data_IF_396524475865
#
_entry.id   IF_396524475865
#
_cell.length_a   1.000
_cell.length_b   1.000
_cell.length_c   1.000
_cell.angle_alpha   90.00
_cell.angle_beta   90.00
_cell.angle_gamma   90.00
#
_symmetry.space_group_name_H-M   'P 1'
#
loop_
_entity.id
_entity.type
_entity.pdbx_description
1 polymer ?
#
# COMPACT_ATOMS: atom_id res chain seq x y z
N UNK A 1 59.96 73.68 52.21
CA UNK A 1 59.80 73.53 50.48
C UNK A 1 59.90 71.83 50.48
N UNK A 2 59.17 71.17 50.03
CA UNK A 2 57.74 70.85 49.02
C UNK A 2 56.73 70.22 49.47
N UNK A 3 55.74 70.39 49.35
CA UNK A 3 54.62 69.63 49.59
C UNK A 3 54.17 68.33 49.04
N UNK A 4 54.21 67.38 49.90
CA UNK A 4 53.75 65.90 49.21
C UNK A 4 52.33 65.79 49.11
N UNK A 5 51.60 65.78 47.98
CA UNK A 5 50.32 66.54 47.71
C UNK A 5 49.17 64.63 48.07
N UNK A 6 48.36 64.61 48.57
CA UNK A 6 47.13 63.70 48.79
C UNK A 6 46.54 63.82 47.63
N UNK A 7 46.38 63.19 47.17
CA UNK A 7 44.99 62.95 45.92
C UNK A 7 44.15 62.15 46.35
N UNK A 8 43.04 62.37 46.37
CA UNK A 8 41.98 62.25 46.72
C UNK A 8 41.30 60.81 45.33
N UNK A 9 41.16 59.14 45.80
CA UNK A 9 40.75 58.41 44.80
C UNK A 9 39.60 58.07 44.80
N UNK A 10 38.55 58.85 43.73
CA UNK A 10 37.52 59.20 43.91
C UNK A 10 36.85 57.00 43.55
N UNK A 11 36.36 56.59 44.46
CA UNK A 11 35.64 55.45 44.14
C UNK A 11 34.28 55.95 42.95
N UNK A 12 34.85 54.92 41.98
CA UNK A 12 33.25 55.08 41.10
C UNK A 12 32.68 53.34 41.35
N UNK A 13 31.93 53.88 41.74
CA UNK A 13 30.52 52.93 41.98
C UNK A 13 30.64 52.15 40.38
N UNK A 14 30.39 50.60 40.35
CA UNK A 14 30.12 50.21 39.17
C UNK A 14 28.64 50.44 39.26
N UNK A 15 28.26 50.99 38.10
CA UNK A 15 27.12 51.24 37.30
C UNK A 15 26.15 50.36 37.24
N UNK A 16 24.85 49.52 38.15
CA UNK A 16 24.61 48.34 38.01
C UNK A 16 24.16 48.48 36.31
N UNK A 17 24.38 48.01 35.55
CA UNK A 17 23.32 47.87 34.44
C UNK A 17 22.52 46.82 34.29
N UNK A 18 21.46 47.27 34.83
CA UNK A 18 19.89 46.63 34.57
C UNK A 18 20.07 45.79 33.45
N UNK A 19 20.11 44.44 33.01
CA UNK A 19 20.33 43.89 31.83
C UNK A 19 18.81 43.41 31.80
N UNK A 20 17.72 44.56 31.42
CA UNK A 20 16.40 44.47 30.98
C UNK A 20 16.09 43.62 29.60
N UNK A 21 16.06 42.59 29.67
CA UNK A 21 15.92 41.14 28.47
C UNK A 21 14.03 41.53 28.43
N UNK A 22 14.45 42.74 27.24
CA UNK A 22 12.84 43.05 26.45
C UNK A 22 12.80 42.49 25.53
N UNK A 23 12.66 41.52 25.74
CA UNK A 23 11.89 40.08 25.10
C UNK A 23 10.16 40.75 24.88
N UNK A 24 9.32 41.18 24.18
CA UNK A 24 8.89 42.00 24.21
C UNK A 24 8.20 40.44 22.67
N UNK A 25 8.38 39.40 23.29
CA UNK A 25 7.23 38.19 22.94
C UNK A 25 6.16 38.63 23.00
N UNK A 26 5.28 39.21 21.88
CA UNK A 26 3.56 39.35 21.98
C UNK A 26 3.20 38.11 22.58
N UNK A 27 2.83 37.75 23.47
CA UNK A 27 1.86 36.49 23.88
C UNK A 27 0.62 37.12 23.47
N UNK A 28 0.68 36.96 22.13
CA UNK A 28 -1.13 36.85 21.63
C UNK A 28 -1.55 35.64 21.61
N UNK A 29 -2.68 35.48 23.13
CA UNK A 29 -3.35 34.55 22.66
C UNK A 29 -4.40 34.57 21.48
N UNK A 30 -4.07 32.98 21.22
CA UNK A 30 -5.49 32.80 19.96
C UNK A 30 -6.84 33.56 19.97
N UNK A 31 -7.37 33.67 19.71
CA UNK A 31 -8.90 34.45 19.54
C UNK A 31 -10.09 32.98 19.69
N UNK A 32 -11.31 33.16 19.97
CA UNK A 32 -12.30 32.14 20.09
C UNK A 32 -12.39 31.91 18.56
N UNK A 33 -12.60 32.91 17.80
CA UNK A 33 -13.13 33.61 16.63
C UNK A 33 -11.74 33.22 15.61
N UNK A 34 -10.63 32.84 15.67
CA UNK A 34 -9.66 32.13 14.90
C UNK A 34 -9.66 30.67 15.19
N UNK A 35 -9.89 30.01 15.76
CA UNK A 35 -10.00 28.73 16.11
C UNK A 35 -11.57 28.10 15.20
N UNK A 36 -12.32 29.03 15.92
CA UNK A 36 -13.81 28.42 15.04
C UNK A 36 -13.55 28.81 13.73
N UNK A 37 -13.03 29.53 13.22
CA UNK A 37 -13.28 29.66 11.89
C UNK A 37 -12.37 28.35 11.33
N UNK A 38 -11.09 28.58 11.70
CA UNK A 38 -10.62 26.79 11.00
C UNK A 38 -11.28 25.75 11.05
N UNK A 39 -12.16 25.47 12.40
CA UNK A 39 -12.89 24.31 12.30
C UNK A 39 -14.32 24.12 11.42
N UNK A 40 -14.51 25.42 10.75
CA UNK A 40 -15.61 25.28 10.33
C UNK A 40 -15.36 25.06 8.60
N UNK A 41 -14.07 25.84 8.28
CA UNK A 41 -13.20 25.13 7.00
C UNK A 41 -13.13 24.06 6.74
N UNK A 42 -12.24 23.17 7.94
CA UNK A 42 -12.04 22.14 8.07
C UNK A 42 -13.25 21.06 7.97
N UNK A 43 -14.51 21.47 8.46
CA UNK A 43 -15.32 20.33 8.21
C UNK A 43 -16.09 20.43 6.82
N UNK A 44 -16.01 22.06 6.13
CA UNK A 44 -16.55 21.77 4.80
C UNK A 44 -15.48 20.99 4.17
N UNK A 45 -14.09 20.73 4.24
CA UNK A 45 -13.13 20.13 3.53
C UNK A 45 -12.59 18.99 3.73
N UNK A 46 -13.22 18.33 5.15
CA UNK A 46 -13.46 16.84 5.51
C UNK A 46 -14.97 16.22 5.15
N UNK A 47 -15.95 17.17 4.71
CA UNK A 47 -17.30 16.55 3.81
C UNK A 47 -16.80 15.92 2.78
N UNK A 48 -16.40 16.46 1.66
CA UNK A 48 -15.95 16.37 0.41
C UNK A 48 -14.12 15.45 0.35
N UNK A 49 -13.74 15.51 1.11
CA UNK A 49 -12.33 15.05 0.88
C UNK A 49 -12.39 13.55 1.91
N UNK A 50 -13.10 13.40 2.73
CA UNK A 50 -13.14 11.77 3.02
C UNK A 50 -14.05 10.76 2.15
N UNK A 51 -15.24 10.83 1.44
CA UNK A 51 -15.36 9.89 0.39
C UNK A 51 -14.90 10.15 -0.71
N UNK A 52 -14.17 11.26 -1.64
CA UNK A 52 -12.91 11.20 -2.16
C UNK A 52 -11.64 10.01 -1.92
N UNK A 53 -11.02 10.46 -1.06
CA UNK A 53 -9.74 9.48 -0.32
C UNK A 53 -9.79 8.59 0.11
N UNK A 54 -11.65 7.87 0.58
CA UNK A 54 -11.74 6.35 0.96
C UNK A 54 -12.01 5.37 -0.64
N UNK A 55 -12.65 6.55 -1.69
CA UNK A 55 -12.83 5.61 -2.95
C UNK A 55 -11.41 5.45 -3.46
N UNK A 56 -10.28 6.73 -3.31
CA UNK A 56 -9.12 6.65 -3.71
C UNK A 56 -8.26 5.23 -3.19
N UNK A 57 -8.75 5.09 -1.63
CA UNK A 57 -7.51 4.19 -0.91
C UNK A 57 -8.15 2.46 -1.68
N UNK A 58 -9.30 2.54 -1.78
CA UNK A 58 -10.32 0.90 -2.30
C UNK A 58 -9.31 0.92 -3.57
N UNK A 59 -9.15 1.60 -4.76
CA UNK A 59 -8.87 1.17 -5.77
C UNK A 59 -7.42 1.10 -5.81
N UNK A 60 -6.11 1.99 -5.10
CA UNK A 60 -5.39 1.84 -4.13
C UNK A 60 -4.87 0.45 -4.13
N UNK A 61 -5.99 0.07 -3.46
CA UNK A 61 -5.81 -1.68 -2.84
C UNK A 61 -6.12 -2.84 -3.91
N UNK A 62 -7.14 -2.09 -4.62
CA UNK A 62 -7.17 -3.30 -5.73
C UNK A 62 -6.21 -3.22 -6.62
N UNK A 63 -5.72 -2.07 -7.16
CA UNK A 63 -4.67 -1.91 -8.06
C UNK A 63 -3.07 -3.09 -7.36
N UNK A 64 -3.35 -3.01 -5.90
CA UNK A 64 -1.80 -4.06 -5.47
C UNK A 64 -2.62 -5.27 -5.50
N UNK A 65 -3.79 -5.66 -5.37
CA UNK A 65 -4.28 -6.94 -5.30
C UNK A 65 -4.03 -7.37 -6.88
N UNK A 66 -3.98 -6.61 -7.86
CA UNK A 66 -4.08 -6.89 -9.33
C UNK A 66 -2.65 -6.78 -9.77
N UNK A 67 -1.61 -5.85 -9.33
CA UNK A 67 -0.42 -6.03 -9.92
C UNK A 67 0.22 -7.40 -9.25
N UNK A 68 -0.15 -8.11 -7.99
CA UNK A 68 0.11 -9.16 -7.20
C UNK A 68 0.31 -10.21 -7.82
N UNK A 69 -1.22 -10.55 -8.57
CA UNK A 69 -1.68 -11.66 -9.26
C UNK A 69 -1.21 -11.85 -10.77
N UNK A 70 -0.53 -10.54 -11.03
CA UNK A 70 -0.23 -10.59 -12.38
C UNK A 70 1.26 -10.74 -12.37
N UNK A 71 2.20 -10.37 -11.50
CA UNK A 71 3.92 -11.14 -10.85
C UNK A 71 3.60 -12.59 -10.71
N UNK A 72 2.49 -13.16 -9.98
CA UNK A 72 2.37 -14.51 -9.53
C UNK A 72 2.50 -15.53 -11.15
N UNK A 73 1.16 -14.38 -12.07
CA UNK A 73 1.71 -15.08 -13.19
C UNK A 73 2.74 -15.70 -14.02
N UNK A 74 3.48 -14.56 -13.73
CA UNK A 74 5.00 -14.51 -14.75
C UNK A 74 5.70 -15.57 -13.64
N UNK A 75 5.43 -15.55 -12.39
CA UNK A 75 6.48 -16.37 -11.72
C UNK A 75 5.93 -18.19 -11.82
N UNK A 76 4.65 -18.54 -12.15
CA UNK A 76 4.23 -19.52 -12.74
C UNK A 76 4.60 -19.77 -14.19
N UNK A 77 4.38 -19.16 -14.49
CA UNK A 77 4.82 -19.30 -16.35
C UNK A 77 6.45 -19.65 -16.33
N UNK A 78 6.94 -18.79 -15.47
CA UNK A 78 8.83 -18.88 -15.73
C UNK A 78 8.81 -20.88 -15.15
N UNK A 79 8.07 -21.03 -14.02
CA UNK A 79 8.14 -22.24 -13.52
C UNK A 79 7.45 -23.35 -14.35
N UNK A 80 6.46 -23.36 -15.31
CA UNK A 80 5.78 -23.96 -16.46
C UNK A 80 7.64 -24.02 -17.46
N UNK A 81 8.25 -23.23 -17.63
CA UNK A 81 9.37 -23.28 -18.65
C UNK A 81 10.39 -24.11 -18.51
N UNK A 82 10.54 -24.51 -17.01
CA UNK A 82 11.85 -25.62 -16.20
C UNK A 82 11.09 -26.84 -16.38
N UNK A 83 9.61 -27.15 -16.20
CA UNK A 83 8.91 -28.22 -15.81
C UNK A 83 8.13 -28.79 -16.50
N UNK A 84 7.76 -28.27 -18.01
CA UNK A 84 6.73 -28.64 -18.75
C UNK A 84 5.52 -29.01 -18.26
N UNK A 85 4.97 -28.43 -17.04
CA UNK A 85 4.40 -29.79 -16.41
C UNK A 85 3.94 -28.91 -14.93
N UNK A 86 2.44 -28.46 -15.12
CA UNK A 86 1.48 -27.18 -14.27
C UNK A 86 1.69 -28.35 -12.96
N UNK A 87 1.20 -29.63 -13.39
CA UNK A 87 0.76 -30.33 -11.80
C UNK A 87 2.27 -30.73 -11.18
N UNK A 88 3.51 -30.44 -11.78
CA UNK A 88 4.69 -30.63 -11.03
C UNK A 88 5.48 -29.31 -10.12
N UNK A 89 4.58 -28.29 -10.90
CA UNK A 89 5.11 -26.94 -9.80
C UNK A 89 4.67 -27.04 -8.57
N UNK A 90 5.27 -26.85 -7.86
CA UNK A 90 5.20 -26.42 -6.37
C UNK A 90 5.42 -25.24 -5.50
N UNK A 91 4.86 -25.14 -4.55
CA UNK A 91 4.59 -23.62 -3.87
C UNK A 91 6.26 -23.05 -3.74
N UNK A 92 6.92 -24.32 -3.25
CA UNK A 92 8.52 -24.20 -3.38
C UNK A 92 9.54 -23.85 -4.42
N UNK A 93 9.09 -23.72 -5.36
CA UNK A 93 9.08 -23.69 -6.71
C UNK A 93 9.34 -22.07 -6.94
N UNK A 94 7.70 -21.65 -7.00
CA UNK A 94 7.16 -20.91 -7.08
C UNK A 94 8.11 -19.31 -6.14
N UNK A 95 8.44 -19.98 -4.67
CA UNK A 95 8.93 -19.24 -3.63
C UNK A 95 10.75 -19.11 -3.76
N UNK A 96 11.26 -19.91 -4.71
CA UNK A 96 12.46 -19.42 -5.78
C UNK A 96 12.41 -18.26 -6.40
N UNK A 97 11.33 -18.84 -7.36
CA UNK A 97 11.31 -18.04 -8.50
C UNK A 97 11.05 -16.17 -8.16
N UNK A 98 10.04 -16.50 -7.15
CA UNK A 98 9.18 -15.11 -6.39
C UNK A 98 9.39 -15.54 -4.93
N UNK A 99 9.83 -14.56 -4.43
CA UNK A 99 10.31 -14.92 -2.80
C UNK A 99 9.57 -13.76 -2.13
N UNK A 100 8.86 -12.49 -3.16
CA UNK A 100 8.32 -12.25 -2.23
C UNK A 100 6.71 -12.20 -2.12
N UNK A 101 6.44 -13.09 -3.00
CA UNK A 101 5.25 -13.33 -2.55
C UNK A 101 4.89 -14.76 -1.66
N UNK A 102 3.96 -15.26 -0.86
CA UNK A 102 3.48 -16.05 -0.11
C UNK A 102 2.40 -16.93 -1.06
N UNK A 103 2.96 -18.00 -1.62
CA UNK A 103 2.27 -19.23 -2.22
C UNK A 103 1.19 -20.21 -1.50
N UNK A 104 0.27 -20.22 -2.11
CA UNK A 104 -0.67 -21.00 -0.76
C UNK A 104 -1.28 -22.04 -2.06
N UNK A 105 -1.20 -22.89 -1.68
CA UNK A 105 -1.76 -24.06 -2.59
C UNK A 105 -3.73 -24.27 -2.19
N UNK A 106 -4.37 -24.18 -2.91
CA UNK A 106 -5.91 -24.48 -3.08
C UNK A 106 -6.07 -25.58 -3.16
N UNK A 107 -6.91 -26.16 -2.62
CA UNK A 107 -7.60 -27.83 -2.51
C UNK A 107 -8.58 -28.19 -3.46
N UNK A 108 -8.69 -26.38 -4.11
CA UNK A 108 -10.18 -26.54 -5.23
C UNK A 108 -10.19 -25.69 -6.34
N UNK A 109 -10.79 -25.80 -7.22
CA UNK A 109 -10.48 -25.00 -8.13
C UNK A 109 -11.20 -23.79 -7.74
N UNK A 110 -10.25 -22.39 -8.04
CA UNK A 110 -10.05 -21.26 -7.80
C UNK A 110 -10.73 -20.06 -9.21
N UNK A 111 -10.64 -20.17 -10.28
CA UNK A 111 -11.22 -19.74 -11.47
C UNK A 111 -11.08 -20.04 -12.16
N UNK A 112 -12.40 -20.00 -13.32
CA UNK A 112 -12.58 -20.29 -14.20
C UNK A 112 -13.17 -19.59 -15.33
N UNK A 113 -13.28 -19.83 -16.90
CA UNK A 113 -13.65 -19.09 -17.73
C UNK A 113 -14.50 -19.39 -18.55
N UNK A 114 -15.30 -20.43 -18.72
CA UNK A 114 -16.35 -20.88 -19.27
C UNK A 114 -17.08 -22.24 -18.10
N UNK A 115 -18.25 -21.84 -17.86
CA UNK A 115 -18.93 -20.08 -17.32
C UNK A 115 -17.93 -19.74 -16.67
N UNK A 116 -18.23 -18.24 -16.88
CA UNK A 116 -17.00 -17.35 -15.98
C UNK A 116 -17.39 -17.15 -14.45
N UNK A 117 -16.54 -17.82 -13.43
CA UNK A 117 -16.49 -17.92 -11.91
C UNK A 117 -15.32 -17.75 -10.90
N UNK A 118 -15.63 -17.42 -10.06
CA UNK A 118 -14.42 -17.04 -9.11
C UNK A 118 -15.34 -17.64 -7.47
N UNK A 119 -13.98 -18.34 -7.21
CA UNK A 119 -14.67 -19.14 -5.70
C UNK A 119 -14.95 -18.06 -4.41
N UNK A 120 -15.98 -18.36 -3.90
CA UNK A 120 -16.59 -17.42 -2.79
C UNK A 120 -15.63 -17.24 -1.86
N UNK A 121 -14.55 -18.27 -1.98
CA UNK A 121 -13.87 -18.26 -0.35
C UNK A 121 -12.55 -18.58 -0.95
N UNK A 122 -11.50 -18.03 -0.60
CA UNK A 122 -10.23 -18.10 -1.42
C UNK A 122 -9.29 -17.03 -0.19
N UNK A 123 -8.15 -18.00 0.39
CA UNK A 123 -7.19 -18.00 1.75
C UNK A 123 -6.35 -16.93 1.56
N UNK A 124 -6.11 -16.65 0.20
CA UNK A 124 -4.68 -15.55 0.12
C UNK A 124 -5.62 -14.30 0.01
N UNK A 125 -4.49 -13.28 0.74
CA UNK A 125 -4.74 -11.79 1.27
C UNK A 125 -3.82 -10.89 0.08
N UNK A 126 -4.31 -10.02 -0.40
CA UNK A 126 -3.16 -9.44 -1.33
C UNK A 126 -2.36 -8.19 -0.10
N UNK A 127 -3.02 -7.96 1.13
CA UNK A 127 -2.24 -7.20 1.96
C UNK A 127 -1.42 -7.92 2.56
N UNK A 128 -1.15 -9.17 2.67
CA UNK A 128 -0.08 -9.92 3.36
C UNK A 128 0.98 -10.55 2.34
N UNK A 129 0.45 -9.82 0.95
CA UNK A 129 1.13 -10.42 0.00
C UNK A 129 1.19 -11.45 -0.41
N UNK A 130 -0.22 -12.32 -0.40
CA UNK A 130 -0.17 -13.69 -0.39
C UNK A 130 -0.85 -14.46 -1.80
N UNK A 131 -0.65 -15.32 -2.46
CA UNK A 131 -1.69 -15.46 -3.72
C UNK A 131 -1.84 -17.21 -3.39
N UNK A 132 -3.22 -17.35 -3.79
CA UNK A 132 -3.67 -18.53 -3.76
C UNK A 132 -3.61 -19.21 -5.65
N UNK A 133 -3.18 -20.55 -5.32
CA UNK A 133 -2.78 -20.89 -6.56
C UNK A 133 -3.82 -22.57 -7.29
N UNK A 134 -4.23 -22.85 -8.28
CA UNK A 134 -4.26 -24.29 -8.32
C UNK A 134 -4.18 -25.08 -9.40
N UNK A 135 -3.34 -26.20 -9.32
CA UNK A 135 -3.22 -26.89 -10.60
C UNK A 135 -4.35 -27.88 -11.22
N UNK A 136 -4.79 -27.07 -12.29
CA UNK A 136 -6.48 -27.97 -12.31
C UNK A 136 -5.31 -28.84 -13.57
N UNK A 137 -4.59 -29.05 -14.37
CA UNK A 137 -4.00 -29.49 -15.31
C UNK A 137 -2.73 -29.51 -15.34
N UNK A 138 -1.89 -30.31 -16.89
CA UNK A 138 -0.55 -30.08 -17.18
C UNK A 138 -0.79 -28.43 -18.07
N UNK A 139 -1.62 -28.01 -18.23
CA UNK A 139 -1.70 -26.59 -19.37
C UNK A 139 -2.67 -25.59 -18.58
N UNK A 140 -3.38 -25.90 -17.73
CA UNK A 140 -4.38 -25.24 -16.69
C UNK A 140 -3.96 -24.76 -15.04
N UNK A 141 -4.21 -23.57 -14.63
CA UNK A 141 -3.22 -23.36 -13.46
C UNK A 141 -4.15 -22.01 -13.20
N UNK A 142 -5.02 -21.82 -11.84
CA UNK A 142 -5.42 -20.89 -11.70
C UNK A 142 -4.73 -20.10 -10.20
N UNK A 143 -5.12 -18.77 -10.33
CA UNK A 143 -4.53 -17.69 -9.51
C UNK A 143 -5.39 -16.80 -9.27
N UNK A 144 -5.13 -16.43 -7.29
CA UNK A 144 -6.30 -15.76 -7.46
C UNK A 144 -5.92 -14.89 -5.40
N UNK A 145 -6.29 -13.66 -5.53
CA UNK A 145 -5.72 -13.37 -4.18
C UNK A 145 -6.92 -12.11 -4.14
N UNK A 146 -7.64 -11.69 -2.81
CA UNK A 146 -8.46 -11.19 -2.34
C UNK A 146 -7.55 -9.70 -1.86
N UNK A 147 -8.35 -8.72 -2.20
CA UNK A 147 -8.06 -7.16 -1.93
C UNK A 147 -8.55 -6.81 -0.55
N UNK A 148 -7.73 -5.77 -0.10
CA UNK A 148 -7.97 -5.13 1.44
C UNK A 148 -9.58 -4.71 0.77
N UNK A 149 -9.81 -4.18 -0.17
CA UNK A 149 -11.62 -3.61 -0.14
C UNK A 149 -12.41 -4.67 -0.07
N UNK A 150 -11.99 -6.04 -0.36
CA UNK A 150 -13.04 -7.19 -0.61
C UNK A 150 -13.32 -7.32 -1.72
N UNK A 151 -12.89 -6.99 -2.85
CA UNK A 151 -13.12 -7.34 -4.09
C UNK A 151 -11.76 -8.16 -4.18
N UNK A 152 -12.35 -9.29 -5.65
CA UNK A 152 -11.33 -10.60 -6.09
C UNK A 152 -10.62 -10.39 -6.91
N UNK A 153 -9.75 -10.74 -7.16
CA UNK A 153 -9.24 -10.93 -8.52
C UNK A 153 -8.36 -12.45 -8.76
N UNK A 154 -8.65 -12.80 -9.89
CA UNK A 154 -8.37 -14.18 -10.34
C UNK A 154 -8.42 -14.07 -11.59
N UNK A 155 -6.88 -15.01 -11.96
CA UNK A 155 -6.32 -15.23 -13.44
C UNK A 155 -6.23 -16.82 -13.48
N UNK A 156 -7.07 -17.70 -14.46
CA UNK A 156 -7.11 -18.33 -14.88
C UNK A 156 -5.85 -18.50 -16.10
N UNK A 157 -5.32 -19.47 -16.48
CA UNK A 157 -3.54 -19.41 -17.48
C UNK A 157 -4.21 -21.08 -18.19
N UNK A 158 -4.78 -21.10 -19.11
CA UNK A 158 -4.62 -22.27 -20.16
C UNK A 158 -3.58 -22.05 -21.18
N UNK A 159 -2.51 -22.87 -21.22
CA UNK A 159 -1.32 -22.67 -22.53
C UNK A 159 -2.04 -24.16 -23.12
N UNK A 160 -2.65 -24.27 -23.91
CA UNK A 160 -3.21 -24.85 -24.99
C UNK A 160 -1.31 -25.44 -26.06
N UNK A 161 -1.69 -26.20 -26.06
CA UNK A 161 -0.18 -26.79 -26.57
C UNK A 161 0.02 -25.95 -27.86
N UNK A 162 1.46 -25.48 -27.62
CA UNK A 162 2.21 -24.18 -27.11
C UNK A 162 2.51 -23.50 -28.91
N UNK A 163 1.31 -24.28 -29.62
CA UNK A 163 1.57 -23.59 -30.85
C UNK A 163 0.51 -23.07 -31.93
N UNK A 164 -0.84 -22.84 -30.65
CA UNK A 164 -1.78 -21.91 -31.12
C UNK A 164 -2.28 -20.49 -31.05
N UNK A 165 -2.27 -20.49 -29.15
CA UNK A 165 -3.28 -18.80 -28.86
C UNK A 165 -2.59 -17.96 -27.77
N UNK A 166 -2.19 -18.54 -27.24
CA UNK A 166 -0.84 -17.87 -26.08
C UNK A 166 -1.41 -16.47 -25.13
N UNK A 167 -3.16 -17.00 -24.77
CA UNK A 167 -3.13 -15.81 -24.27
C UNK A 167 -4.19 -16.00 -22.45
N UNK A 168 -4.01 -15.25 -21.64
CA UNK A 168 -4.19 -15.31 -20.47
C UNK A 168 -5.76 -14.70 -20.30
N UNK A 169 -6.62 -15.33 -19.92
CA UNK A 169 -8.16 -14.87 -19.59
C UNK A 169 -8.02 -14.16 -18.23
N UNK A 170 -7.70 -13.26 -17.97
CA UNK A 170 -7.69 -12.41 -16.22
C UNK A 170 -9.47 -11.95 -16.16
N UNK A 171 -9.95 -12.58 -15.28
CA UNK A 171 -11.64 -11.91 -14.94
C UNK A 171 -11.01 -11.08 -13.44
N UNK A 172 -11.27 -10.04 -13.88
CA UNK A 172 -11.33 -9.01 -12.45
C UNK A 172 -13.17 -9.16 -11.89
N UNK A 173 -13.19 -9.99 -10.78
CA UNK A 173 -14.66 -9.61 -10.45
C UNK A 173 -14.67 -8.61 -9.09
N UNK A 174 -15.12 -7.32 -9.23
CA UNK A 174 -16.19 -6.40 -8.50
C UNK A 174 -17.15 -6.54 -8.50
N UNK A 175 -17.91 -7.14 -7.70
CA UNK A 175 -19.43 -7.03 -6.92
C UNK A 175 -20.26 -7.86 -7.77
N UNK A 176 -20.34 -7.78 -9.20
CA UNK A 176 -21.22 -9.01 -10.16
C UNK A 176 -20.36 -9.10 -11.61
N UNK A 177 -19.40 -10.59 -10.72
CA UNK A 177 -18.82 -10.95 -12.18
C UNK A 177 -18.78 -10.23 -13.75
N UNK A 178 -18.36 -9.12 -14.21
CA UNK A 178 -18.12 -8.55 -15.76
C UNK A 178 -16.67 -9.07 -15.66
N UNK A 179 -16.61 -8.93 -16.76
CA UNK A 179 -15.45 -9.53 -17.39
C UNK A 179 -15.02 -8.19 -17.92
N UNK A 180 -14.15 -8.19 -17.31
CA UNK A 180 -13.08 -6.96 -17.81
C UNK A 180 -11.96 -7.38 -19.14
N UNK A 181 -12.40 -6.72 -20.04
CA UNK A 181 -11.13 -7.18 -21.28
C UNK A 181 -10.02 -5.92 -20.78
#
# INVERSE_FOLDING_TARGET
MERSKVTPQTVRRPTVICHQRLGCGHQGGFTLIELLIVIIILAVLATIGIPTFLGQRQRAQDAAAYTLVRNALTALQAALVDTGDYRLVTADDLAIIEPSIVWKEADDDLVSTDPAWIADEISARAADNEVAFFLESKTVADLASVSESGNVFGIQVDTVDVSETGYVKVKLVEGETSLGW
#
